data_IF_354981962899
#
_entry.id   IF_354981962899
#
_cell.length_a   1.000
_cell.length_b   1.000
_cell.length_c   1.000
_cell.angle_alpha   90.00
_cell.angle_beta   90.00
_cell.angle_gamma   90.00
#
_symmetry.space_group_name_H-M   'P 1'
#
loop_
_entity.id
_entity.type
_entity.pdbx_description
1 polymer ?
#
# COMPACT_ATOMS: atom_id res chain seq x y z
N UNK A 1 -13.87 3.53 1.72
CA UNK A 1 -12.44 4.11 1.07
C UNK A 1 -11.51 2.82 0.74
N UNK A 2 -10.44 3.02 0.01
CA UNK A 2 -9.26 2.03 -0.53
C UNK A 2 -8.00 2.63 -0.09
N UNK A 3 -7.67 1.67 0.74
CA UNK A 3 -6.03 1.96 0.84
C UNK A 3 -4.68 1.30 -0.34
N UNK A 4 -3.83 2.74 -0.70
CA UNK A 4 -3.37 2.03 -1.58
C UNK A 4 -1.74 1.36 -1.59
N UNK A 5 -1.37 0.56 -1.88
CA UNK A 5 -0.08 0.10 -1.62
C UNK A 5 0.61 0.73 -2.57
N UNK A 6 2.10 1.16 -1.79
CA UNK A 6 2.97 2.32 -3.20
C UNK A 6 3.27 1.51 -4.14
N UNK A 7 3.37 0.31 -4.09
CA UNK A 7 3.81 -0.38 -5.55
C UNK A 7 2.56 0.11 -6.95
N UNK A 8 1.28 0.53 -6.47
CA UNK A 8 0.60 1.06 -7.14
C UNK A 8 0.76 2.31 -7.73
N UNK A 9 1.12 3.19 -6.72
CA UNK A 9 1.60 4.34 -6.74
C UNK A 9 2.87 4.70 -7.76
N UNK A 10 3.85 3.79 -7.42
CA UNK A 10 5.02 3.76 -8.05
C UNK A 10 4.79 3.45 -9.05
N UNK A 11 4.13 2.16 -9.89
CA UNK A 11 3.95 2.32 -11.24
C UNK A 11 3.73 3.32 -11.95
N UNK A 12 2.28 3.83 -11.25
CA UNK A 12 2.02 5.59 -12.38
C UNK A 12 2.69 6.21 -11.90
N UNK A 13 4.11 6.96 -11.22
CA UNK A 13 4.82 7.89 -11.11
C UNK A 13 5.81 7.75 -12.13
N UNK A 14 6.36 6.41 -11.56
CA UNK A 14 7.35 6.13 -12.80
C UNK A 14 7.25 5.48 -14.37
N UNK A 15 6.08 5.55 -15.01
CA UNK A 15 5.44 4.92 -15.58
C UNK A 15 5.98 3.86 -15.91
N UNK A 16 5.47 2.76 -15.22
CA UNK A 16 6.05 1.32 -15.10
C UNK A 16 5.54 0.25 -16.64
N UNK A 17 6.10 0.11 -17.65
CA UNK A 17 5.57 -0.13 -18.93
C UNK A 17 4.59 -1.16 -18.98
N UNK A 18 4.59 -2.07 -17.88
CA UNK A 18 3.94 -3.24 -17.45
C UNK A 18 2.72 -3.21 -16.75
N UNK A 19 2.78 -2.58 -15.76
CA UNK A 19 1.60 -1.87 -14.71
C UNK A 19 0.53 -0.72 -14.73
N UNK A 20 1.34 0.33 -15.26
CA UNK A 20 1.11 1.46 -15.50
C UNK A 20 -0.39 1.87 -15.66
N UNK A 21 -1.20 0.63 -17.27
CA UNK A 21 -2.26 1.23 -17.24
C UNK A 21 -3.06 0.25 -16.25
N UNK A 22 -2.73 -0.76 -15.86
CA UNK A 22 -3.66 -1.52 -14.61
C UNK A 22 -3.62 -0.51 -13.16
N UNK A 23 -2.76 -0.18 -13.16
CA UNK A 23 -2.57 0.51 -11.28
C UNK A 23 -3.41 1.53 -11.91
N UNK A 24 -3.41 2.60 -12.93
CA UNK A 24 -4.31 3.76 -13.39
C UNK A 24 -5.84 3.60 -12.95
N UNK A 25 -5.83 2.25 -14.05
CA UNK A 25 -7.44 1.72 -13.88
C UNK A 25 -8.22 1.61 -12.18
N UNK A 26 -7.28 0.66 -11.67
CA UNK A 26 -7.59 0.52 -10.00
C UNK A 26 -8.27 2.06 -9.43
N UNK A 27 -7.08 2.28 -9.56
CA UNK A 27 -6.81 4.16 -8.78
C UNK A 27 -8.00 4.65 -9.03
N UNK A 28 -8.39 4.85 -10.63
CA UNK A 28 -9.31 5.61 -11.19
C UNK A 28 -10.85 4.85 -10.41
N UNK A 29 -11.21 3.65 -10.78
CA UNK A 29 -12.12 2.54 -9.92
C UNK A 29 -12.30 3.01 -8.93
N UNK A 30 -11.60 3.18 -7.60
CA UNK A 30 -11.48 2.75 -6.06
C UNK A 30 -11.85 4.95 -5.54
N UNK A 31 -11.45 5.68 -6.81
CA UNK A 31 -11.40 7.10 -6.25
C UNK A 31 -12.84 7.63 -6.09
N UNK A 32 -13.78 6.86 -6.32
CA UNK A 32 -15.09 7.43 -5.62
C UNK A 32 -15.62 7.30 -4.32
N UNK A 33 -15.01 6.09 -3.92
CA UNK A 33 -15.21 6.25 -2.70
C UNK A 33 -14.32 6.54 -1.64
N UNK A 34 -12.89 7.17 -1.93
CA UNK A 34 -11.76 7.75 -1.43
C UNK A 34 -10.76 6.57 -1.62
N UNK A 35 -9.69 7.38 -1.56
CA UNK A 35 -8.14 6.70 -1.35
C UNK A 35 -7.22 7.58 -0.15
N UNK A 36 -6.34 6.64 0.16
CA UNK A 36 -5.68 6.61 1.35
C UNK A 36 -4.66 5.93 1.36
N UNK A 37 -3.34 6.89 2.17
CA UNK A 37 -2.11 6.12 2.32
C UNK A 37 -1.85 6.91 3.75
N UNK A 38 -0.72 5.98 3.96
CA UNK A 38 -0.05 6.48 5.24
C UNK A 38 1.46 6.66 5.07
N UNK A 39 2.33 7.56 6.15
CA UNK A 39 3.22 8.02 6.69
C UNK A 39 4.53 6.86 5.42
N UNK A 40 4.37 5.23 5.85
CA UNK A 40 5.33 4.17 5.34
C UNK A 40 5.10 4.59 3.56
N UNK A 41 3.90 4.52 3.01
CA UNK A 41 3.39 4.59 1.52
C UNK A 41 4.19 5.79 1.26
N UNK A 42 3.82 6.85 1.79
CA UNK A 42 4.53 8.51 1.44
C UNK A 42 6.05 8.36 1.33
N UNK A 43 6.87 7.64 2.47
CA UNK A 43 7.82 7.70 2.18
C UNK A 43 8.37 6.43 1.12
N UNK A 44 7.60 5.72 0.87
CA UNK A 44 8.03 4.50 0.05
C UNK A 44 8.21 5.55 -1.75
N UNK A 45 6.56 6.29 -1.67
CA UNK A 45 6.79 6.51 -3.19
C UNK A 45 7.65 8.25 -3.25
N UNK A 46 8.29 8.58 -2.00
CA UNK A 46 9.01 10.03 -2.03
C UNK A 46 10.31 9.52 -3.02
N UNK A 47 10.61 8.13 -3.17
CA UNK A 47 11.75 8.06 -4.19
C UNK A 47 11.75 7.82 -5.44
N UNK A 48 10.52 8.31 -6.00
CA UNK A 48 10.46 8.74 -7.30
C UNK A 48 10.55 10.25 -7.32
N UNK A 49 10.69 11.18 -6.61
CA UNK A 49 10.45 12.86 -7.11
C UNK A 49 11.72 13.41 -6.40
N UNK A 50 11.92 14.31 -7.16
CA UNK A 50 13.28 15.18 -6.66
C UNK A 50 13.39 15.93 -5.57
N UNK A 51 11.72 16.54 -5.35
CA UNK A 51 11.48 17.38 -4.06
C UNK A 51 10.40 16.69 -2.88
N UNK A 52 10.39 17.37 -1.84
CA UNK A 52 8.81 16.77 -1.15
C UNK A 52 7.80 17.61 -1.78
N UNK A 53 8.24 19.08 -2.26
CA UNK A 53 6.80 19.72 -2.81
C UNK A 53 6.53 18.29 -3.89
N UNK A 54 7.22 18.22 -4.74
CA UNK A 54 6.94 17.17 -5.90
C UNK A 54 5.79 16.21 -5.62
N UNK A 55 6.41 15.65 -4.59
CA UNK A 55 5.42 14.34 -3.71
C UNK A 55 4.37 14.95 -3.23
N UNK A 56 4.31 15.87 -2.52
CA UNK A 56 2.97 16.37 -1.93
C UNK A 56 2.09 16.94 -2.71
N UNK A 57 2.65 17.54 -3.69
CA UNK A 57 1.88 17.74 -5.15
C UNK A 57 1.39 16.67 -5.62
N UNK A 58 1.75 15.67 -6.38
CA UNK A 58 1.64 14.50 -6.28
C UNK A 58 0.08 13.53 -5.87
N UNK A 59 0.64 13.51 -4.47
CA UNK A 59 -0.59 13.17 -3.33
C UNK A 59 -1.92 13.94 -3.56
N UNK A 60 -1.89 15.06 -3.79
CA UNK A 60 -2.86 16.18 -3.74
C UNK A 60 -3.51 15.51 -5.27
N UNK A 61 -2.81 15.80 -6.61
CA UNK A 61 -3.21 16.01 -7.47
C UNK A 61 -4.38 14.29 -7.85
N UNK A 62 -3.85 13.30 -6.91
CA UNK A 62 -3.97 11.67 -6.82
C UNK A 62 -5.55 11.68 -5.61
N UNK A 63 -5.88 12.78 -4.94
CA UNK A 63 -6.71 12.62 -3.61
C UNK A 63 -6.70 11.49 -3.14
N UNK A 64 -5.62 11.83 -2.53
CA UNK A 64 -4.90 10.83 -1.52
C UNK A 64 -5.04 11.00 0.01
N UNK A 65 -5.86 10.93 0.65
CA UNK A 65 -5.54 11.23 1.65
C UNK A 65 -4.39 10.56 2.88
N UNK A 66 -4.00 11.17 3.42
CA UNK A 66 -2.93 10.15 4.25
C UNK A 66 -3.31 10.39 5.79
N UNK A 67 -3.43 9.09 6.21
CA UNK A 67 -4.02 9.05 7.75
C UNK A 67 -3.05 8.45 8.27
N UNK A 68 -2.57 8.83 9.69
CA UNK A 68 -2.05 8.61 10.97
C UNK A 68 -1.96 6.96 11.34
N UNK A 69 -0.71 6.72 11.56
CA UNK A 69 -1.00 5.40 11.59
C UNK A 69 -0.87 5.27 13.52
N UNK A 70 -2.60 4.59 13.59
CA UNK A 70 -2.43 4.41 14.99
C UNK A 70 -1.40 3.15 15.78
N UNK A 71 -1.68 3.84 16.83
CA UNK A 71 -0.93 2.49 17.78
C UNK A 71 -0.91 1.32 17.37
N UNK A 72 -3.15 0.93 17.30
CA UNK A 72 -3.32 -0.45 17.28
C UNK A 72 -2.82 -1.04 16.29
N UNK A 73 -2.61 -0.25 15.17
CA UNK A 73 -2.00 -0.85 13.28
C UNK A 73 -0.50 -0.76 14.03
N UNK A 74 0.05 0.10 14.53
CA UNK A 74 1.05 -0.53 14.34
C UNK A 74 1.74 -2.04 15.74
N UNK A 75 0.79 -2.16 16.48
CA UNK A 75 1.24 -3.15 17.37
C UNK A 75 0.37 -4.37 16.18
N UNK A 76 -0.33 -4.72 15.80
CA UNK A 76 -0.54 -5.53 14.71
C UNK A 76 0.47 -5.81 13.94
N UNK A 77 0.97 -4.55 13.28
CA UNK A 77 2.20 -4.50 12.18
C UNK A 77 3.66 -5.35 13.18
N UNK A 78 3.95 -5.38 14.08
CA UNK A 78 4.62 -6.16 15.07
C UNK A 78 4.50 -7.42 15.00
N UNK A 79 3.18 -7.71 15.66
CA UNK A 79 2.76 -9.15 15.60
C UNK A 79 3.09 -9.61 14.76
N UNK A 80 2.39 -9.42 14.00
CA UNK A 80 2.61 -10.13 11.86
C UNK A 80 4.30 -10.33 11.42
N UNK A 81 5.07 -9.22 11.83
CA UNK A 81 6.60 -9.24 11.65
C UNK A 81 7.10 -10.39 12.23
N UNK A 82 6.41 -10.31 13.54
CA UNK A 82 7.23 -11.66 14.51
C UNK A 82 6.70 -13.11 13.85
N UNK A 83 6.17 -13.39 13.54
CA UNK A 83 5.35 -13.94 12.77
C UNK A 83 5.66 -14.54 11.47
N UNK A 84 6.25 -13.65 10.97
CA UNK A 84 7.18 -13.31 9.75
C UNK A 84 8.62 -13.98 9.87
N UNK A 85 9.34 -13.42 10.59
CA UNK A 85 10.08 -14.03 11.37
C UNK A 85 10.44 -15.21 12.24
N UNK A 86 9.63 -15.86 11.98
CA UNK A 86 9.65 -17.44 12.40
C UNK A 86 9.68 -18.38 11.67
N UNK A 87 8.92 -17.66 10.67
CA UNK A 87 8.84 -18.40 9.30
C UNK A 87 10.14 -18.19 8.80
N UNK A 88 11.10 -17.55 8.87
CA UNK A 88 12.72 -17.83 8.22
C UNK A 88 11.71 -16.45 6.98
N UNK A 89 11.41 -15.12 7.16
CA UNK A 89 11.46 -14.15 6.10
C UNK A 89 12.86 -13.49 6.31
N UNK A 90 12.98 -12.76 5.36
CA UNK A 90 14.27 -11.98 5.23
C UNK A 90 13.83 -9.92 5.91
N UNK A 91 14.51 -9.94 6.78
CA UNK A 91 14.36 -8.79 7.37
C UNK A 91 14.27 -7.34 6.73
N UNK A 92 14.80 -7.15 5.47
CA UNK A 92 15.21 -5.82 5.23
C UNK A 92 13.94 -5.61 4.81
N UNK A 93 13.03 -6.14 3.79
CA UNK A 93 12.24 -5.41 3.02
C UNK A 93 10.94 -5.74 3.39
N UNK A 94 10.12 -6.34 4.36
CA UNK A 94 9.02 -6.98 5.06
C UNK A 94 8.27 -5.87 5.51
N UNK A 95 9.14 -4.95 6.71
CA UNK A 95 8.38 -4.60 7.51
C UNK A 95 7.36 -3.19 7.32
N UNK A 96 7.85 -2.92 5.68
CA UNK A 96 6.64 -1.35 5.38
C UNK A 96 5.02 -2.38 5.58
N UNK A 97 5.71 -3.62 4.38
CA UNK A 97 4.56 -4.03 3.77
C UNK A 97 3.30 -4.70 5.52
N UNK A 98 3.83 -5.07 6.26
CA UNK A 98 3.30 -5.08 7.74
C UNK A 98 2.81 -4.17 8.37
N UNK A 99 3.26 -2.64 8.18
CA UNK A 99 2.57 -1.51 8.58
C UNK A 99 1.43 -0.83 7.44
N UNK A 100 1.64 -1.18 6.39
CA UNK A 100 0.45 -1.10 5.32
C UNK A 100 -0.72 -2.12 5.59
N UNK A 101 -0.29 -3.56 5.59
CA UNK A 101 -1.45 -4.56 5.85
C UNK A 101 -2.38 -4.25 7.49
N UNK A 102 -1.54 -3.81 8.18
CA UNK A 102 -2.17 -3.86 9.72
C UNK A 102 -3.01 -2.27 9.12
N UNK A 103 -2.71 -1.42 9.22
CA UNK A 103 -3.06 -0.38 8.95
C UNK A 103 -4.38 -0.38 7.66
N UNK A 104 -4.53 -1.08 7.13
CA UNK A 104 -5.75 -1.47 6.07
C UNK A 104 -6.73 -2.36 7.30
N UNK A 105 -6.18 -3.38 8.13
CA UNK A 105 -6.82 -4.06 8.57
C UNK A 105 -7.66 -3.03 9.69
N UNK A 106 -7.26 -2.15 10.16
CA UNK A 106 -7.85 -1.63 11.55
C UNK A 106 -8.88 0.03 11.08
N UNK A 107 -8.54 0.20 9.53
CA UNK A 107 -9.27 0.72 8.94
C UNK A 107 -10.64 0.16 8.66
N UNK A 108 -10.59 -1.26 8.59
CA UNK A 108 -11.96 -2.12 7.61
C UNK A 108 -11.74 -1.61 5.87
N UNK A 109 -10.97 -1.21 5.43
CA UNK A 109 -10.82 -1.01 3.68
C UNK A 109 -9.90 -1.77 3.34
N UNK A 110 -10.59 -2.16 2.04
CA UNK A 110 -9.98 -3.17 1.12
C UNK A 110 -8.47 -2.37 1.11
N UNK A 111 -7.74 -2.95 0.42
CA UNK A 111 -5.86 -2.96 0.23
C UNK A 111 -5.96 -2.87 -1.15
N UNK A 112 -5.58 -2.10 -2.17
CA UNK A 112 -4.60 -2.03 -3.87
C UNK A 112 -3.48 -2.58 -3.81
N UNK A 113 -3.05 -3.65 -4.24
CA UNK A 113 -1.68 -4.21 -4.40
C UNK A 113 -1.90 -4.81 -5.58
N UNK A 114 -0.52 -5.04 -6.59
CA UNK A 114 -0.29 -6.03 -7.38
C UNK A 114 0.23 -7.07 -7.06
N UNK A 115 1.15 -7.08 -5.58
CA UNK A 115 2.03 -8.07 -4.97
C UNK A 115 1.30 -8.27 -3.67
N UNK A 116 -0.12 -9.09 -3.70
CA UNK A 116 -0.56 -9.86 -2.89
C UNK A 116 -0.43 -10.74 -1.54
N UNK A 117 0.85 -11.59 -2.27
CA UNK A 117 1.31 -12.75 -1.15
C UNK A 117 1.50 -12.39 -0.01
N UNK A 118 2.16 -11.53 0.59
CA UNK A 118 2.49 -11.26 2.35
C UNK A 118 1.02 -10.70 2.90
N UNK A 119 0.61 -9.65 2.30
CA UNK A 119 -0.83 -9.71 2.51
C UNK A 119 -1.99 -10.86 3.15
N UNK A 120 -2.02 -11.31 1.87
CA UNK A 120 -2.72 -12.99 1.67
C UNK A 120 -2.73 -13.77 3.18
N UNK A 121 -0.82 -13.72 3.37
CA UNK A 121 -0.57 -14.78 4.16
C UNK A 121 -0.92 -13.99 5.79
N UNK A 122 -0.42 -12.99 5.78
CA UNK A 122 -0.26 -12.34 7.40
C UNK A 122 -1.77 -11.53 7.86
N UNK A 123 -2.34 -10.80 7.12
CA UNK A 123 -3.52 -10.35 6.95
C UNK A 123 -4.51 -10.76 6.17
N UNK A 124 -4.95 -11.80 6.18
CA UNK A 124 -5.95 -12.74 5.97
C UNK A 124 -7.39 -11.94 5.81
N UNK A 125 -7.81 -11.06 6.71
CA UNK A 125 -8.97 -10.54 6.89
C UNK A 125 -9.43 -9.01 6.41
N UNK A 126 -8.14 -9.14 5.49
CA UNK A 126 -7.90 -7.58 4.57
C UNK A 126 -8.44 -8.04 3.21
N UNK A 127 -10.03 -7.32 2.17
CA UNK A 127 -9.89 -7.50 1.32
C UNK A 127 -8.95 -7.02 0.28
N UNK A 128 -8.50 -7.82 -0.59
CA UNK A 128 -7.61 -7.27 -1.14
C UNK A 128 -8.05 -6.87 -3.01
N UNK A 129 -7.23 -5.81 -3.40
CA UNK A 129 -7.34 -6.01 -4.47
C UNK A 129 -6.34 -5.64 -5.81
N UNK A 130 -6.42 -6.70 -6.78
CA UNK A 130 -5.20 -7.30 -7.03
C UNK A 130 -5.04 -7.51 -8.44
N UNK A 131 -4.50 -7.69 -9.33
CA UNK A 131 -4.92 -7.97 -10.79
C UNK A 131 -4.97 -9.75 -10.51
N UNK A 132 -5.89 -9.97 -11.57
CA UNK A 132 -6.40 -11.55 -11.68
C UNK A 132 -5.07 -12.14 -12.23
N UNK A 133 -5.12 -13.63 -11.78
CA UNK A 133 -4.22 -14.13 -11.77
C UNK A 133 -4.57 -14.92 -13.46
N UNK A 134 -3.94 -15.06 -14.43
CA UNK A 134 -3.91 -15.67 -15.22
C UNK A 134 -4.95 -14.93 -16.34
N UNK A 135 -5.41 -13.89 -15.65
CA UNK A 135 -6.22 -13.39 -16.55
C UNK A 135 -6.31 -13.86 -18.28
#
# INVERSE_FOLDING_TARGET
>A
MTFVDSCVLIDIFNDDAQWKSWSIDQVSRALPRGLCINAVVYAEVSSSFATQHDVTTAIKHGRLDIKDIPMEAAYLAAEAFKRYRLNKGQFKTALPDFFIGAHAQVLSCPLLTRDPQRFATYFPDVQLITPTAAG
#
